data_IF_817044399363
#
_entry.id   IF_817044399363
#
_cell.length_a   1.000
_cell.length_b   1.000
_cell.length_c   1.000
_cell.angle_alpha   90.00
_cell.angle_beta   90.00
_cell.angle_gamma   90.00
#
_symmetry.space_group_name_H-M   'P 1'
#
loop_
_entity.id
_entity.type
_entity.pdbx_description
1 polymer ?
#
# COMPACT_ATOMS: atom_id res chain seq x y z
N UNK A 1 13.23 -6.47 9.64
CA UNK A 1 14.60 -5.76 10.58
C UNK A 1 15.30 -7.50 10.52
N UNK A 2 16.31 -7.75 10.23
CA UNK A 2 17.54 -8.44 10.31
C UNK A 2 19.08 -8.14 10.32
N UNK A 3 19.02 -7.80 11.85
CA UNK A 3 20.81 -6.93 12.18
C UNK A 3 21.82 -7.60 11.91
N UNK A 4 22.39 -7.14 10.99
CA UNK A 4 23.89 -7.74 11.31
C UNK A 4 23.94 -9.04 9.87
N UNK A 5 23.05 -8.90 9.07
CA UNK A 5 22.74 -9.77 8.00
C UNK A 5 22.10 -9.29 6.68
N UNK A 6 22.45 -9.65 5.36
CA UNK A 6 21.25 -9.25 4.50
C UNK A 6 19.73 -9.75 4.86
N UNK A 7 18.96 -8.71 4.53
CA UNK A 7 17.61 -8.95 4.11
C UNK A 7 16.99 -10.06 3.20
N UNK A 8 16.19 -11.00 3.33
CA UNK A 8 15.81 -11.73 2.87
C UNK A 8 15.53 -11.35 1.34
N UNK A 9 14.72 -10.32 1.48
CA UNK A 9 13.94 -9.18 0.55
C UNK A 9 14.95 -7.92 0.27
N UNK A 10 14.67 -7.46 -1.14
CA UNK A 10 14.98 -5.66 -1.21
C UNK A 10 13.45 -5.08 -0.54
N UNK A 11 14.26 -3.95 -0.07
CA UNK A 11 13.34 -3.18 0.29
C UNK A 11 14.23 -1.45 -0.02
N UNK A 12 13.04 -0.41 0.32
CA UNK A 12 13.49 0.66 -0.19
C UNK A 12 13.81 1.70 1.23
N UNK A 13 14.90 2.60 1.54
CA UNK A 13 15.71 3.08 2.72
C UNK A 13 15.43 4.36 2.58
N UNK A 14 14.68 4.83 3.71
CA UNK A 14 14.79 6.45 3.87
C UNK A 14 15.26 7.04 4.82
N UNK A 15 15.40 8.11 5.26
CA UNK A 15 15.86 9.14 6.24
C UNK A 15 17.96 8.62 6.41
N UNK A 16 18.52 8.22 7.70
CA UNK A 16 19.64 8.57 8.01
C UNK A 16 20.18 7.76 6.92
N UNK A 17 21.72 8.84 6.30
CA UNK A 17 22.97 8.18 6.20
C UNK A 17 23.46 7.76 6.49
N UNK A 18 23.21 7.49 8.27
CA UNK A 18 23.83 6.41 9.15
C UNK A 18 23.64 4.92 8.63
N UNK A 19 22.25 4.53 8.02
CA UNK A 19 21.91 3.34 8.23
C UNK A 19 22.77 2.13 7.08
N UNK A 20 22.42 0.81 8.38
CA UNK A 20 24.07 0.30 7.54
C UNK A 20 23.39 -1.30 8.82
N UNK A 21 24.38 -2.41 8.10
CA UNK A 21 23.99 -3.51 8.56
C UNK A 21 23.06 -3.96 10.25
N UNK A 22 24.42 -2.53 10.69
CA UNK A 22 24.35 -2.98 12.56
C UNK A 22 24.05 -1.50 12.98
N UNK A 23 22.89 -0.92 11.90
CA UNK A 23 22.24 0.57 12.83
C UNK A 23 21.68 0.26 13.89
N UNK A 24 21.99 1.09 14.66
CA UNK A 24 21.30 2.00 16.27
C UNK A 24 21.21 3.38 16.12
N UNK A 25 20.13 3.54 16.95
CA UNK A 25 20.06 4.99 16.83
C UNK A 25 21.08 5.51 17.25
N UNK A 26 22.35 5.14 17.87
CA UNK A 26 23.50 6.39 18.09
C UNK A 26 23.95 6.20 16.82
N UNK A 27 24.19 5.35 15.60
CA UNK A 27 24.73 5.18 14.39
C UNK A 27 23.98 6.61 13.74
N UNK A 28 22.83 6.47 13.54
CA UNK A 28 21.84 7.14 12.82
C UNK A 28 21.68 8.62 13.17
N UNK A 29 21.26 8.93 14.37
CA UNK A 29 21.90 9.96 15.06
C UNK A 29 23.22 10.97 14.63
N UNK A 30 24.27 10.23 14.39
CA UNK A 30 25.25 10.56 13.89
C UNK A 30 25.61 10.77 12.21
N UNK A 31 24.42 10.60 11.74
CA UNK A 31 25.02 10.53 10.30
C UNK A 31 24.90 12.16 9.67
N UNK A 32 25.60 12.37 9.11
CA UNK A 32 25.69 13.41 8.48
C UNK A 32 24.16 14.46 7.26
N UNK A 33 23.74 13.44 6.94
CA UNK A 33 22.97 13.48 6.36
C UNK A 33 21.35 12.51 6.44
N UNK A 34 20.18 13.10 6.66
CA UNK A 34 19.05 12.44 6.13
C UNK A 34 17.95 12.98 4.98
N UNK A 35 17.39 11.69 4.49
CA UNK A 35 16.20 12.23 3.30
C UNK A 35 15.20 12.84 3.76
N UNK A 36 15.23 12.65 4.96
CA UNK A 36 13.76 13.68 5.82
C UNK A 36 13.69 15.26 5.38
N UNK A 37 12.67 15.72 5.21
CA UNK A 37 12.46 17.17 5.26
C UNK A 37 12.77 18.21 6.33
N UNK A 38 12.75 17.20 7.63
CA UNK A 38 13.67 18.04 9.10
C UNK A 38 14.76 17.39 9.48
N UNK A 39 15.57 18.33 9.31
CA UNK A 39 17.09 17.70 9.28
C UNK A 39 17.30 17.02 10.78
N UNK A 40 16.47 17.33 12.04
CA UNK A 40 16.84 16.73 13.32
C UNK A 40 16.55 15.47 12.93
N UNK A 41 15.12 15.11 12.47
CA UNK A 41 14.96 13.52 11.62
C UNK A 41 15.94 12.47 11.38
N UNK A 42 16.65 11.90 12.36
CA UNK A 42 18.04 10.83 11.86
C UNK A 42 16.90 9.56 11.72
N UNK A 43 16.06 9.41 12.27
CA UNK A 43 15.20 7.76 11.89
C UNK A 43 15.64 7.34 10.44
N UNK A 44 15.67 5.65 10.74
CA UNK A 44 15.45 5.05 9.36
C UNK A 44 14.06 4.31 9.24
N UNK A 45 13.74 4.49 7.99
CA UNK A 45 12.55 3.68 7.25
C UNK A 45 12.78 3.25 6.12
N UNK A 46 11.99 1.82 6.44
CA UNK A 46 11.82 0.77 5.38
C UNK A 46 10.78 0.35 4.86
N UNK A 47 10.62 0.09 3.90
CA UNK A 47 9.40 -0.59 2.89
C UNK A 47 9.85 -1.89 2.10
N UNK A 48 8.77 -2.92 2.01
CA UNK A 48 9.49 -3.78 1.14
C UNK A 48 9.17 -3.20 -0.77
N UNK A 49 10.66 -3.26 -1.82
CA UNK A 49 10.38 -2.29 -3.12
C UNK A 49 9.34 -3.47 -4.12
N UNK A 50 8.61 -2.18 -4.74
CA UNK A 50 7.65 -2.82 -5.67
C UNK A 50 8.04 -2.85 -7.07
N UNK A 51 8.30 -4.69 -7.34
CA UNK A 51 8.77 -4.69 -9.08
C UNK A 51 7.56 -4.92 -9.87
N UNK A 52 7.66 -4.72 -10.97
CA UNK A 52 7.36 -5.13 -11.93
C UNK A 52 7.41 -6.63 -12.85
N UNK A 53 6.90 -8.00 -12.97
CA UNK A 53 7.27 -8.71 -13.12
C UNK A 53 6.73 -8.96 -14.20
N UNK A 54 7.31 -9.09 -15.65
CA UNK A 54 7.36 -9.03 -17.10
C UNK A 54 7.11 -10.50 -17.53
N UNK A 55 6.58 -10.71 -18.35
CA UNK A 55 6.07 -12.03 -19.16
C UNK A 55 7.38 -12.81 -19.12
N UNK A 56 8.57 -12.22 -19.38
CA UNK A 56 9.55 -13.28 -19.31
C UNK A 56 10.07 -13.95 -18.18
N UNK A 57 9.77 -13.73 -17.43
CA UNK A 57 9.90 -13.51 -15.41
C UNK A 57 10.75 -12.53 -14.96
N UNK A 58 11.49 -11.22 -16.05
CA UNK A 58 12.56 -10.35 -15.33
C UNK A 58 11.73 -9.52 -14.13
N UNK A 59 12.28 -9.47 -13.60
CA UNK A 59 11.50 -8.20 -12.35
C UNK A 59 12.36 -7.00 -12.23
N UNK A 60 11.57 -5.61 -12.55
CA UNK A 60 11.71 -4.52 -12.62
C UNK A 60 11.67 -3.58 -11.55
N UNK A 61 12.37 -2.81 -11.41
CA UNK A 61 11.99 -2.14 -10.00
C UNK A 61 11.09 -1.06 -10.73
N UNK A 62 10.00 -0.66 -9.60
CA UNK A 62 8.98 0.34 -10.13
C UNK A 62 9.47 1.10 -9.27
N UNK A 63 9.48 2.71 -9.40
CA UNK A 63 10.43 3.75 -9.31
C UNK A 63 9.21 4.35 -7.99
N UNK A 64 10.24 5.02 -7.16
CA UNK A 64 8.92 5.90 -6.32
C UNK A 64 8.43 7.19 -6.91
N UNK A 65 7.68 7.87 -6.56
CA UNK A 65 7.35 9.60 -6.71
C UNK A 65 7.64 10.20 -5.72
N UNK A 66 8.85 10.94 -5.92
CA UNK A 66 8.96 11.91 -4.64
C UNK A 66 9.12 10.76 -3.26
N UNK A 67 9.21 9.65 -3.48
CA UNK A 67 9.66 9.24 -2.27
C UNK A 67 8.72 8.43 -0.98
N UNK A 68 9.17 8.53 0.27
CA UNK A 68 8.25 8.13 1.07
C UNK A 68 8.20 9.45 2.04
N UNK A 69 6.54 9.75 2.66
CA UNK A 69 6.38 10.28 3.51
C UNK A 69 6.25 9.53 4.68
N UNK A 70 6.90 10.15 5.85
CA UNK A 70 7.07 9.82 7.41
C UNK A 70 5.78 10.31 7.86
N UNK A 71 4.81 10.24 8.59
CA UNK A 71 3.73 11.42 9.27
C UNK A 71 4.10 10.77 10.42
N UNK A 72 3.94 11.98 11.29
CA UNK A 72 3.74 12.07 12.52
C UNK A 72 2.70 12.22 13.37
N UNK A 73 1.67 11.55 13.39
CA UNK A 73 0.18 11.84 14.11
C UNK A 73 -0.21 11.67 15.75
N UNK A 74 -0.73 13.14 16.36
CA UNK A 74 -1.21 13.23 17.15
C UNK A 74 -2.32 12.79 18.04
N UNK A 75 -2.44 11.61 17.37
CA UNK A 75 -3.54 11.35 17.97
C UNK A 75 -3.86 10.21 19.07
N UNK A 76 -5.08 10.69 19.90
CA UNK A 76 -5.79 10.16 20.96
C UNK A 76 -5.44 11.36 22.07
N UNK A 77 -5.05 11.06 22.98
CA UNK A 77 -4.98 11.84 24.39
C UNK A 77 -3.38 11.51 25.34
N UNK A 78 -2.74 12.61 25.77
CA UNK A 78 -1.33 12.24 26.13
C UNK A 78 -0.27 11.22 25.22
N UNK A 79 -0.04 11.83 24.11
CA UNK A 79 0.64 11.80 22.80
C UNK A 79 1.94 11.59 23.44
N UNK A 80 2.66 10.92 23.35
CA UNK A 80 4.12 10.98 23.80
C UNK A 80 5.23 10.72 22.62
N UNK A 81 6.67 10.95 22.40
CA UNK A 81 7.23 10.63 21.62
C UNK A 81 8.30 9.19 21.61
N UNK A 82 8.20 8.47 20.76
CA UNK A 82 9.07 7.16 20.70
C UNK A 82 10.20 7.04 22.03
N UNK A 83 10.60 6.83 23.16
CA UNK A 83 11.73 6.56 23.62
C UNK A 83 12.91 6.09 22.96
N UNK A 84 14.14 6.47 23.59
CA UNK A 84 15.31 6.38 22.84
C UNK A 84 15.85 4.77 22.75
N UNK A 85 16.46 4.01 21.98
CA UNK A 85 16.60 3.27 21.36
C UNK A 85 15.10 2.26 20.74
N UNK A 86 14.22 2.99 20.11
CA UNK A 86 12.95 2.57 20.11
C UNK A 86 13.27 1.88 18.37
N UNK A 87 12.42 0.78 18.25
CA UNK A 87 12.02 -0.39 16.84
C UNK A 87 10.85 -0.36 16.94
N UNK A 88 10.42 -0.81 16.08
CA UNK A 88 8.88 -1.96 15.12
C UNK A 88 9.05 -1.45 13.86
N UNK A 89 7.85 -2.89 13.67
CA UNK A 89 7.78 -3.08 12.94
C UNK A 89 6.06 -3.57 12.70
N UNK A 90 5.62 -2.35 11.11
CA UNK A 90 4.50 -2.94 11.52
C UNK A 90 4.04 -3.80 9.95
N UNK A 91 2.27 -4.55 10.01
CA UNK A 91 2.11 -5.50 9.09
C UNK A 91 2.91 -6.48 8.98
N UNK A 92 2.62 -7.67 7.68
CA UNK A 92 2.78 -9.28 7.85
C UNK A 92 3.28 -9.67 7.05
N UNK A 93 5.21 -9.23 6.51
CA UNK A 93 5.35 -10.00 5.92
C UNK A 93 5.27 -11.59 5.16
N UNK A 94 4.34 -12.21 5.71
CA UNK A 94 3.71 -13.18 5.17
C UNK A 94 2.66 -13.28 4.61
N UNK A 95 1.81 -12.63 4.81
CA UNK A 95 0.20 -12.43 5.06
C UNK A 95 -0.07 -12.75 3.20
N UNK A 96 -1.00 -13.54 2.77
CA UNK A 96 -1.25 -13.17 1.38
C UNK A 96 -3.16 -13.38 1.25
N UNK A 97 -3.63 -13.21 2.07
CA UNK A 97 -5.15 -12.76 2.53
C UNK A 97 -5.61 -11.89 3.04
N UNK A 98 -6.78 -11.70 2.99
CA UNK A 98 -7.97 -10.70 4.01
C UNK A 98 -8.83 -11.10 4.47
N UNK A 99 -9.57 -11.38 5.25
CA UNK A 99 -10.21 -12.13 5.29
C UNK A 99 -11.56 -11.14 5.84
N UNK A 100 -11.62 -9.71 5.61
CA UNK A 100 -12.76 -8.78 6.26
C UNK A 100 -13.28 -7.91 5.35
N UNK A 101 -14.35 -7.30 5.28
CA UNK A 101 -15.15 -6.74 4.23
C UNK A 101 -14.35 -6.02 3.93
N UNK A 102 -14.54 -5.71 2.39
CA UNK A 102 -13.92 -4.66 1.68
C UNK A 102 -15.23 -3.45 0.80
N UNK A 103 -15.49 -2.78 1.03
CA UNK A 103 -14.77 -1.50 1.71
C UNK A 103 -14.95 -2.01 3.70
N UNK A 104 -14.42 -1.59 4.22
CA UNK A 104 -14.70 -1.99 5.55
C UNK A 104 -15.85 -1.40 6.45
N UNK A 105 -16.71 -1.80 7.03
CA UNK A 105 -17.79 -1.21 7.64
C UNK A 105 -17.66 -0.21 8.67
N UNK A 106 -18.82 0.38 8.59
CA UNK A 106 -18.22 1.90 9.65
C UNK A 106 -17.70 1.76 11.13
N UNK A 107 -16.61 2.17 11.13
CA UNK A 107 -15.52 1.82 12.73
C UNK A 107 -16.42 1.78 13.91
N UNK A 108 -17.73 2.70 13.79
CA UNK A 108 -18.55 2.24 15.12
C UNK A 108 -19.33 0.72 14.91
N UNK A 109 -19.13 0.10 13.95
CA UNK A 109 -19.65 -1.77 13.95
C UNK A 109 -18.79 -2.74 14.04
N UNK A 110 -17.45 -2.15 13.97
CA UNK A 110 -16.22 -2.90 14.33
C UNK A 110 -16.29 -3.95 15.51
N UNK A 111 -15.98 -4.96 15.91
CA UNK A 111 -16.44 -6.20 17.24
C UNK A 111 -16.29 -7.12 17.33
N UNK A 112 -16.02 -7.87 17.92
CA UNK A 112 -15.36 -9.74 18.11
C UNK A 112 -14.06 -9.47 17.05
N UNK A 113 -14.59 -10.59 16.61
CA UNK A 113 -13.22 -10.74 15.54
C UNK A 113 -12.73 -9.80 14.55
N UNK A 114 -13.16 -8.35 14.17
CA UNK A 114 -13.13 -7.17 13.46
C UNK A 114 -12.20 -6.41 14.17
N UNK A 115 -12.28 -6.42 15.52
CA UNK A 115 -11.20 -5.45 16.26
C UNK A 115 -10.16 -6.65 16.96
N UNK A 116 -9.68 -7.27 16.54
CA UNK A 116 -8.74 -8.39 16.62
C UNK A 116 -7.36 -7.50 17.03
N UNK A 117 -6.33 -7.40 17.30
CA UNK A 117 -5.12 -7.13 16.61
C UNK A 117 -4.76 -7.65 15.27
N UNK A 118 -4.98 -8.81 15.14
CA UNK A 118 -4.51 -9.28 13.87
C UNK A 118 -5.17 -9.02 12.50
N UNK A 119 -6.80 -8.52 12.75
CA UNK A 119 -7.89 -7.63 12.19
C UNK A 119 -6.85 -6.45 11.94
N UNK A 120 -6.85 -5.32 12.87
CA UNK A 120 -6.60 -4.18 12.90
C UNK A 120 -5.03 -4.34 11.74
N UNK A 121 -4.30 -4.94 12.15
CA UNK A 121 -2.98 -5.22 11.46
C UNK A 121 -2.91 -4.98 9.85
N UNK A 122 -4.29 -5.73 9.71
CA UNK A 122 -4.31 -5.84 8.33
C UNK A 122 -4.76 -4.64 7.50
N UNK A 123 -6.12 -3.73 8.45
CA UNK A 123 -6.61 -2.92 8.33
C UNK A 123 -5.82 -1.61 8.38
N UNK A 124 -4.70 -2.03 8.58
CA UNK A 124 -3.77 -0.64 8.81
C UNK A 124 -3.20 -0.58 7.23
N UNK A 125 -3.33 -1.25 6.27
CA UNK A 125 -2.90 -1.38 4.76
C UNK A 125 -3.98 -0.62 4.18
N UNK A 126 -2.94 0.28 3.00
CA UNK A 126 -3.82 0.82 2.13
C UNK A 126 -3.03 0.84 1.44
N UNK A 127 -3.91 1.20 0.02
CA UNK A 127 -3.46 0.78 -1.59
C UNK A 127 -4.29 1.66 -2.42
N UNK A 128 -4.11 2.95 -1.79
CA UNK A 128 -4.68 4.10 -2.76
C UNK A 128 -4.76 4.44 -4.31
N UNK A 129 -5.52 4.38 -5.19
CA UNK A 129 -5.49 4.48 -6.45
C UNK A 129 -5.55 5.95 -6.75
N UNK A 130 -4.15 6.54 -7.55
CA UNK A 130 -3.99 7.67 -7.55
C UNK A 130 -4.40 7.86 -8.84
N UNK A 131 -5.46 8.89 -9.24
CA UNK A 131 -6.17 9.64 -10.54
C UNK A 131 -6.65 11.18 -9.74
N UNK A 132 -5.70 12.22 -10.15
CA UNK A 132 -5.72 13.73 -9.53
C UNK A 132 -6.87 14.16 -10.10
N UNK A 133 -7.29 13.78 -11.08
CA UNK A 133 -8.54 14.28 -11.88
C UNK A 133 -10.05 13.74 -11.29
N UNK A 134 -9.72 12.80 -10.34
CA UNK A 134 -10.68 12.51 -9.71
C UNK A 134 -10.60 12.48 -8.17
N UNK A 135 -11.85 12.34 -7.09
CA UNK A 135 -11.99 12.77 -5.79
C UNK A 135 -10.68 11.35 -5.26
N UNK A 136 -10.38 11.80 -4.47
CA UNK A 136 -9.31 11.16 -3.26
C UNK A 136 -9.70 9.86 -3.38
N UNK A 137 -8.96 8.77 -2.60
CA UNK A 137 -9.87 7.50 -2.02
C UNK A 137 -9.33 7.72 -0.38
N UNK A 138 -10.20 7.20 0.14
CA UNK A 138 -9.60 7.85 1.28
C UNK A 138 -8.77 6.97 2.01
N UNK A 139 -7.62 7.27 3.40
CA UNK A 139 -6.59 6.58 3.57
C UNK A 139 -6.71 5.06 3.98
N UNK A 140 -6.09 4.10 4.35
CA UNK A 140 -6.41 2.64 4.54
C UNK A 140 -7.89 2.12 4.36
N UNK A 141 -8.61 2.39 2.88
CA UNK A 141 -9.69 2.21 2.20
C UNK A 141 -9.47 1.27 1.40
N UNK A 142 -8.15 0.38 1.11
CA UNK A 142 -8.25 -0.38 0.23
C UNK A 142 -7.18 -1.30 0.48
N UNK A 143 -7.32 -2.49 1.05
CA UNK A 143 -6.25 -3.67 2.03
C UNK A 143 -5.27 -4.55 0.96
N UNK A 144 -5.50 -4.35 -0.42
CA UNK A 144 -5.23 -4.94 -1.72
C UNK A 144 -4.24 -4.55 -2.65
N UNK A 145 -3.30 -4.85 -3.02
CA UNK A 145 -2.82 -4.23 -4.37
C UNK A 145 -3.72 -4.20 -5.43
N UNK A 146 -4.49 -3.58 -6.46
CA UNK A 146 -4.92 -3.58 -7.45
C UNK A 146 -4.56 -4.72 -8.31
N UNK A 147 -4.79 -5.19 -9.27
CA UNK A 147 -4.23 -6.02 -10.43
C UNK A 147 -4.13 -5.21 -11.38
N UNK A 148 -3.17 -5.38 -12.79
CA UNK A 148 -2.30 -4.58 -13.68
C UNK A 148 -4.10 -3.94 -13.82
N UNK A 149 -4.98 -4.48 -14.77
CA UNK A 149 -5.91 -3.98 -15.31
C UNK A 149 -6.67 -2.80 -14.83
N UNK A 150 -6.60 -3.08 -13.72
CA UNK A 150 -7.37 -2.31 -12.41
C UNK A 150 -6.73 -0.51 -12.25
N UNK A 151 -4.91 -1.37 -12.75
CA UNK A 151 -4.27 0.17 -12.22
C UNK A 151 -4.20 1.08 -13.60
N UNK A 152 -3.77 -0.01 -14.58
CA UNK A 152 -4.11 0.98 -16.18
C UNK A 152 -5.05 1.45 -16.44
N UNK A 153 -6.40 1.17 -15.70
CA UNK A 153 -7.37 1.95 -16.41
C UNK A 153 -7.96 3.21 -15.20
N UNK A 154 -7.65 3.07 -14.14
CA UNK A 154 -7.81 4.25 -13.10
C UNK A 154 -6.71 4.59 -12.48
N UNK A 155 -5.60 4.09 -12.12
CA UNK A 155 -4.61 4.67 -11.66
C UNK A 155 -3.90 5.45 -12.26
N UNK A 156 -4.00 6.69 -13.04
CA UNK A 156 -3.29 7.60 -13.98
C UNK A 156 -1.89 7.90 -13.19
N UNK A 157 -1.71 8.15 -11.86
CA UNK A 157 -1.05 8.90 -11.26
C UNK A 157 -0.20 8.44 -10.23
N UNK A 158 -0.06 6.56 -10.63
CA UNK A 158 0.44 5.49 -9.57
C UNK A 158 -0.54 5.07 -8.42
N UNK A 159 -0.07 3.94 -8.01
CA UNK A 159 -0.74 3.99 -6.77
C UNK A 159 -0.10 4.26 -5.32
N UNK A 160 -0.71 4.63 -4.09
CA UNK A 160 0.06 4.81 -2.93
C UNK A 160 -0.51 3.84 -2.13
N UNK A 161 0.65 3.29 -1.45
CA UNK A 161 1.09 2.62 -0.60
C UNK A 161 0.80 3.29 0.88
N UNK A 162 0.04 2.95 1.82
CA UNK A 162 -0.24 3.55 2.93
C UNK A 162 -0.06 2.03 3.69
N UNK A 163 1.04 2.50 5.15
CA UNK A 163 0.76 2.17 6.02
C UNK A 163 0.45 2.52 7.93
N UNK A 164 -0.37 1.89 8.32
CA UNK A 164 -0.22 2.55 9.64
C UNK A 164 0.58 1.70 10.77
N UNK A 165 1.28 2.63 11.75
CA UNK A 165 2.01 1.46 12.55
C UNK A 165 1.15 1.74 14.11
N UNK A 166 1.50 0.53 14.56
CA UNK A 166 0.32 1.02 16.17
C UNK A 166 1.10 1.83 17.38
N UNK A 167 0.45 2.35 17.63
CA UNK A 167 0.92 3.30 18.31
C UNK A 167 0.41 3.40 20.11
N UNK A 168 0.23 2.44 20.24
CA UNK A 168 -0.29 1.74 22.20
C UNK A 168 1.14 0.83 22.40
N UNK A 169 1.59 1.25 23.62
CA UNK A 169 3.01 1.47 23.93
C UNK A 169 2.87 0.66 25.11
N UNK A 170 3.71 -0.37 25.25
CA UNK A 170 3.47 -1.65 26.86
C UNK A 170 4.10 -0.78 27.78
N UNK A 171 4.78 0.50 27.77
CA UNK A 171 5.29 1.55 28.65
C UNK A 171 6.54 0.96 28.92
N UNK A 172 7.29 0.21 28.67
CA UNK A 172 8.28 -0.48 29.06
C UNK A 172 9.44 -0.86 28.31
N UNK A 173 9.47 -1.52 26.91
CA UNK A 173 10.35 -2.19 26.13
C UNK A 173 10.14 -1.43 24.94
N UNK A 174 11.40 -1.06 24.78
CA UNK A 174 11.99 -0.27 23.33
C UNK A 174 12.06 -1.08 22.07
N UNK A 175 11.92 -2.20 22.35
CA UNK A 175 12.40 -3.52 20.92
C UNK A 175 11.46 -4.67 22.28
N UNK A 176 11.10 -5.56 21.23
CA UNK A 176 10.93 -7.01 21.49
C UNK A 176 11.68 -7.62 20.31
N UNK A 177 11.76 -8.85 20.90
CA UNK A 177 12.40 -10.06 19.99
C UNK A 177 11.92 -10.23 18.10
N UNK A 178 10.97 -10.08 17.99
CA UNK A 178 9.66 -9.71 16.71
C UNK A 178 9.75 -8.18 16.29
N UNK A 179 10.44 -7.34 16.85
CA UNK A 179 10.53 -5.84 16.70
C UNK A 179 8.65 -5.63 16.72
N UNK A 180 7.61 -6.59 17.36
CA UNK A 180 6.34 -6.14 17.11
C UNK A 180 5.17 -6.42 18.54
N UNK A 181 5.65 -7.05 19.33
CA UNK A 181 4.82 -7.40 20.40
C UNK A 181 5.00 -6.33 21.48
N UNK A 182 5.88 -5.39 22.03
CA UNK A 182 5.56 -4.56 22.64
C UNK A 182 4.52 -3.23 22.05
N UNK A 183 4.58 -3.41 20.82
CA UNK A 183 3.20 -2.49 20.69
C UNK A 183 2.01 -3.02 20.42
N UNK A 184 0.32 -2.59 20.17
CA UNK A 184 -0.79 -2.73 19.98
C UNK A 184 -0.92 -1.91 19.14
N UNK A 185 -1.71 -2.08 18.13
CA UNK A 185 -3.00 -0.98 17.23
C UNK A 185 -4.12 -0.85 18.74
N UNK A 186 -4.61 0.56 18.76
CA UNK A 186 -5.77 0.80 18.96
C UNK A 186 -7.26 0.92 18.78
N UNK A 187 -8.03 0.44 19.23
CA UNK A 187 -9.48 0.09 18.60
C UNK A 187 -10.17 0.46 16.99
N UNK A 188 -9.31 1.58 16.42
CA UNK A 188 -9.92 2.09 15.30
C UNK A 188 -8.63 1.95 14.18
N UNK A 189 -7.37 1.07 14.66
CA UNK A 189 -6.21 1.79 13.89
C UNK A 189 -5.70 2.79 14.17
N UNK A 190 -5.74 4.17 13.86
CA UNK A 190 -5.19 4.99 13.75
C UNK A 190 -5.30 5.91 15.22
N UNK A 191 -6.67 5.61 15.59
CA UNK A 191 -7.12 5.99 16.88
C UNK A 191 -8.19 5.35 17.70
N UNK A 192 -8.70 5.76 18.78
CA UNK A 192 -9.55 4.84 19.56
C UNK A 192 -8.96 4.59 20.86
N UNK A 193 -9.47 3.21 21.49
CA UNK A 193 -8.57 3.25 23.27
C UNK A 193 -7.95 2.01 22.60
N UNK A 194 -6.31 2.30 23.71
CA UNK A 194 -5.63 1.41 23.66
C UNK A 194 -6.16 0.18 24.42
N UNK A 195 -5.64 -1.34 23.95
CA UNK A 195 -5.73 -2.51 24.73
C UNK A 195 -5.33 -2.33 26.31
N UNK A 196 -5.62 -3.03 26.97
CA UNK A 196 -4.66 -3.59 28.70
C UNK A 196 -3.76 -3.77 28.39
N UNK A 197 -2.36 -3.37 29.30
CA UNK A 197 -0.96 -3.94 28.89
C UNK A 197 -0.52 -2.92 27.67
N UNK A 198 -0.93 -2.26 27.09
CA UNK A 198 -0.50 -0.99 26.28
C UNK A 198 -1.01 0.31 26.15
N UNK A 199 -1.17 1.07 27.40
CA UNK A 199 -2.17 2.26 27.51
C UNK A 199 -1.06 3.42 27.20
N UNK A 200 0.04 3.37 27.43
CA UNK A 200 1.21 4.26 27.03
C UNK A 200 0.98 4.97 25.49
N UNK A 201 -0.10 6.08 24.65
CA UNK A 201 0.43 6.35 23.69
C UNK A 201 1.46 6.92 23.17
N UNK A 202 1.52 6.26 22.08
CA UNK A 202 3.26 7.07 21.18
C UNK A 202 2.51 7.70 20.08
N UNK A 203 3.27 8.82 19.33
CA UNK A 203 3.48 9.55 18.16
C UNK A 203 2.82 8.36 17.44
N UNK A 204 2.17 8.56 16.34
CA UNK A 204 1.44 7.34 15.60
C UNK A 204 2.38 7.54 14.36
N UNK A 205 2.82 6.47 13.66
CA UNK A 205 3.70 6.48 12.42
C UNK A 205 2.70 6.25 11.28
N UNK A 206 2.62 7.12 10.15
CA UNK A 206 1.89 6.02 9.11
C UNK A 206 2.72 6.57 7.86
N UNK A 207 3.06 5.28 7.20
CA UNK A 207 3.98 5.68 5.93
C UNK A 207 2.96 6.04 4.65
N UNK A 208 3.16 7.15 3.75
CA UNK A 208 2.60 6.74 2.02
C UNK A 208 4.16 6.91 1.06
N UNK A 209 3.56 5.91 0.36
CA UNK A 209 4.81 5.54 -0.94
C UNK A 209 3.85 5.46 -2.12
N UNK A 210 4.29 6.20 -3.14
CA UNK A 210 3.59 6.44 -4.11
C UNK A 210 4.51 5.58 -5.01
N UNK A 211 4.20 4.47 -5.57
CA UNK A 211 4.91 3.73 -6.26
C UNK A 211 4.37 4.14 -8.15
N UNK A 212 5.43 4.19 -8.91
CA UNK A 212 4.98 4.72 -10.96
C UNK A 212 4.32 3.64 -11.40
N UNK A 213 3.32 3.00 -11.20
CA UNK A 213 2.73 1.92 -11.86
C UNK A 213 2.05 1.95 -13.13
N UNK A 214 2.33 3.08 -13.16
CA UNK A 214 1.55 4.29 -15.02
C UNK A 214 2.57 4.14 -15.77
N UNK A 215 4.42 4.14 -15.00
CA UNK A 215 4.92 3.91 -16.27
C UNK A 215 4.82 2.40 -17.17
N UNK A 216 4.28 1.14 -16.51
CA UNK A 216 4.01 0.35 -16.90
C UNK A 216 3.14 -0.04 -17.64
N UNK A 217 2.13 0.89 -18.40
CA UNK A 217 0.63 0.71 -18.70
C UNK A 217 0.85 -0.08 -20.13
N UNK A 218 -0.16 -0.66 -20.58
CA UNK A 218 0.21 -1.68 -21.62
C UNK A 218 0.63 -2.23 -21.89
N UNK A 219 1.85 -2.52 -20.72
CA UNK A 219 3.03 -3.67 -20.63
C UNK A 219 2.11 -4.82 -19.93
N UNK A 220 2.62 -6.06 -20.57
CA UNK A 220 2.05 -7.31 -19.82
C UNK A 220 2.90 -7.78 -18.47
N UNK A 221 2.32 -7.91 -17.65
CA UNK A 221 3.01 -8.67 -16.61
C UNK A 221 2.06 -7.97 -15.04
N UNK A 222 2.85 -8.39 -14.17
CA UNK A 222 2.19 -8.26 -12.91
C UNK A 222 2.98 -7.46 -11.68
N UNK A 223 2.34 -6.17 -11.13
CA UNK A 223 3.24 -6.10 -9.90
C UNK A 223 3.22 -6.80 -8.48
N UNK A 224 4.43 -7.16 -8.05
CA UNK A 224 4.85 -8.17 -6.60
C UNK A 224 5.84 -7.60 -6.24
N UNK A 225 5.55 -6.94 -4.65
CA UNK A 225 6.37 -6.88 -3.64
C UNK A 225 7.22 -7.87 -3.81
N UNK A 226 8.48 -7.21 -3.29
CA UNK A 226 9.67 -7.85 -2.76
C UNK A 226 9.86 -9.30 -2.08
N UNK A 227 9.03 -9.07 -1.47
CA UNK A 227 8.85 -10.44 -0.63
C UNK A 227 8.07 -11.43 -1.17
N UNK A 228 7.61 -12.03 -2.13
CA UNK A 228 7.52 -12.31 -3.20
C UNK A 228 5.74 -12.20 -2.53
N UNK A 229 5.15 -11.23 -2.64
CA UNK A 229 3.79 -11.00 -2.54
C UNK A 229 3.34 -10.18 -4.08
N UNK A 230 2.06 -10.90 -4.28
CA UNK A 230 1.45 -10.15 -5.59
C UNK A 230 -0.17 -9.67 -5.01
N UNK A 231 -0.26 -9.82 -3.96
CA UNK A 231 -1.28 -9.39 -3.34
C UNK A 231 -1.56 -8.24 -2.60
N UNK A 232 -0.13 -7.55 -2.33
CA UNK A 232 -0.56 -6.85 -1.60
C UNK A 232 -0.61 -6.81 0.41
N UNK A 233 -1.26 -7.84 0.66
CA UNK A 233 -1.26 -8.06 2.03
C UNK A 233 -0.07 -8.46 3.20
N UNK A 234 1.02 -8.60 2.10
CA UNK A 234 2.42 -8.82 2.86
C UNK A 234 3.00 -7.62 2.97
N UNK A 235 2.33 -6.51 2.95
CA UNK A 235 3.20 -5.04 2.96
C UNK A 235 3.53 -4.84 4.78
N UNK A 236 4.65 -4.70 4.81
CA UNK A 236 5.49 -3.72 6.11
C UNK A 236 6.14 -3.23 6.06
N UNK A 237 6.41 -2.53 7.45
CA UNK A 237 7.46 -1.54 7.43
C UNK A 237 8.34 -1.40 8.79
N UNK A 238 9.41 -0.77 8.41
CA UNK A 238 10.31 -0.71 9.42
C UNK A 238 10.50 0.15 9.70
N UNK A 239 10.89 0.64 11.70
CA UNK A 239 11.09 1.94 11.73
C UNK A 239 12.50 1.32 12.82
N UNK A 240 13.12 2.58 13.10
CA UNK A 240 14.48 2.51 14.29
C UNK A 240 14.29 4.27 14.56
N UNK A 241 13.91 4.47 15.50
CA UNK A 241 14.20 5.64 15.91
C UNK A 241 15.56 6.49 16.02
N UNK A 242 15.72 7.52 15.18
CA UNK A 242 16.70 7.95 15.13
C UNK A 242 16.36 9.77 15.27
N UNK A 243 15.52 10.51 15.75
CA UNK A 243 15.14 12.00 16.64
C UNK A 243 16.19 12.62 17.24
N UNK A 244 17.21 14.00 16.87
CA UNK A 244 17.57 14.12 18.16
C UNK A 244 16.87 14.31 19.29
N UNK A 245 17.78 13.69 20.27
CA UNK A 245 16.92 14.09 21.40
C UNK A 245 16.15 14.83 22.01
N UNK A 246 14.97 14.65 22.18
CA UNK A 246 14.08 15.69 23.00
C UNK A 246 13.55 16.67 21.65
N UNK A 247 13.98 16.73 20.45
CA UNK A 247 13.20 17.64 19.57
C UNK A 247 11.95 16.49 19.35
N UNK A 248 11.88 15.53 18.98
CA UNK A 248 10.49 14.66 18.88
C UNK A 248 9.51 14.78 20.17
N UNK A 249 9.73 14.70 20.99
CA UNK A 249 8.96 15.59 22.23
C UNK A 249 8.41 16.85 22.50
N UNK A 250 9.64 17.93 21.99
CA UNK A 250 8.97 18.92 21.68
C UNK A 250 7.80 19.56 20.59
N UNK A 251 8.34 18.79 19.63
CA UNK A 251 7.39 18.83 18.34
C UNK A 251 6.18 18.05 18.78
N UNK A 252 6.11 17.25 19.95
CA UNK A 252 4.42 16.61 20.15
C UNK A 252 3.86 17.68 20.90
N UNK A 253 5.00 18.27 21.74
CA UNK A 253 4.31 19.30 22.78
C UNK A 253 3.69 20.51 21.98
N UNK A 254 4.51 21.29 20.84
CA UNK A 254 4.29 22.44 20.49
C UNK A 254 3.58 22.67 19.34
N UNK A 255 4.00 21.47 18.42
CA UNK A 255 3.89 21.83 17.11
C UNK A 255 2.05 20.95 16.73
N UNK A 256 1.25 21.56 16.80
CA UNK A 256 -0.16 20.84 17.01
C UNK A 256 -1.32 21.90 15.75
N UNK A 257 -0.26 22.53 15.24
CA UNK A 257 -0.94 23.37 14.10
C UNK A 257 -2.47 22.15 13.40
N UNK A 258 -3.40 23.00 12.96
CA UNK A 258 -4.34 21.58 11.92
C UNK A 258 -3.73 21.97 10.67
N UNK A 259 -2.87 22.70 10.08
CA UNK A 259 -2.61 22.98 8.85
C UNK A 259 -2.09 21.64 8.10
N UNK A 260 -1.38 20.94 8.50
CA UNK A 260 -0.29 19.42 8.55
C UNK A 260 1.06 19.83 7.88
N UNK A 261 1.21 21.22 8.30
CA UNK A 261 2.61 21.50 7.52
C UNK A 261 3.25 21.67 8.33
N UNK A 262 4.49 20.80 7.59
CA UNK A 262 5.78 20.63 8.63
C UNK A 262 6.64 22.54 8.69
N UNK A 263 6.49 23.13 7.82
CA UNK A 263 6.73 24.49 8.05
C UNK A 263 6.38 25.50 9.19
N UNK A 264 5.15 25.00 9.57
CA UNK A 264 4.22 25.85 10.54
C UNK A 264 4.90 25.47 12.16
N UNK A 265 5.50 24.52 12.42
CA UNK A 265 6.40 23.97 13.46
C UNK A 265 7.84 24.68 13.61
N UNK A 266 7.71 25.37 14.68
CA UNK A 266 9.00 26.43 14.28
C UNK A 266 10.66 26.08 15.07
N UNK A 267 9.82 24.74 15.28
CA UNK A 267 11.17 23.90 15.78
C UNK A 267 12.04 22.98 14.69
N UNK A 268 11.44 22.65 14.25
CA UNK A 268 12.32 22.26 12.63
C UNK A 268 12.99 23.08 11.93
N UNK A 269 14.23 22.64 11.67
CA UNK A 269 15.16 22.88 10.88
C UNK A 269 15.01 22.15 9.40
N UNK A 270 14.52 22.74 8.62
CA UNK A 270 14.40 22.37 7.53
C UNK A 270 15.15 22.60 6.08
N UNK A 271 15.32 21.46 5.66
CA UNK A 271 16.33 21.06 4.05
C UNK A 271 15.05 20.98 2.66
N UNK A 272 16.16 21.59 1.66
CA UNK A 272 15.22 21.64 0.67
C UNK A 272 15.28 20.06 -0.10
N UNK A 273 13.86 19.76 -1.02
CA UNK A 273 14.32 18.45 -1.73
C UNK A 273 15.70 18.33 -2.06
N UNK A 274 16.63 19.08 -2.55
CA UNK A 274 17.80 18.43 -3.57
C UNK A 274 18.70 18.57 -2.47
N UNK A 275 18.25 18.76 -1.39
CA UNK A 275 19.40 18.37 -0.82
C UNK A 275 19.28 16.72 0.17
N UNK A 276 17.92 16.53 0.26
CA UNK A 276 17.14 15.30 1.05
C UNK A 276 17.42 14.40 -0.07
N UNK A 277 17.46 14.57 -0.74
CA UNK A 277 17.88 13.40 -2.60
C UNK A 277 19.54 13.34 -2.46
N UNK A 278 19.92 13.67 -1.63
CA UNK A 278 21.73 13.66 -1.78
C UNK A 278 21.93 12.84 -0.66
N UNK A 279 21.22 12.52 0.19
CA UNK A 279 21.40 11.99 1.30
C UNK A 279 21.39 10.11 0.77
N UNK A 280 22.62 9.57 1.02
CA UNK A 280 22.63 8.13 0.93
C UNK A 280 23.38 7.39 1.97
N UNK A 281 23.35 6.01 2.11
CA UNK A 281 23.91 4.76 2.98
C UNK A 281 25.42 4.38 2.15
N UNK A 282 25.96 3.81 3.09
CA UNK A 282 27.10 2.91 2.25
C UNK A 282 26.86 1.78 2.52
N UNK A 283 26.01 1.36 0.81
CA UNK A 283 25.70 -0.20 0.76
C UNK A 283 26.99 -0.91 1.24
N UNK A 284 26.19 -2.33 1.47
CA UNK A 284 27.85 -3.45 2.20
C UNK A 284 28.45 -4.00 1.37
N UNK A 285 29.60 -4.11 1.74
CA UNK A 285 30.40 -4.93 0.82
C UNK A 285 29.60 -6.34 0.23
N UNK A 286 28.89 -7.03 1.00
CA UNK A 286 27.74 -8.19 0.72
C UNK A 286 26.81 -8.38 -0.17
N UNK A 287 26.97 -6.55 -0.19
CA UNK A 287 25.42 -6.45 -1.75
C UNK A 287 25.65 -5.81 -2.74
N UNK A 288 26.92 -5.05 -2.48
CA UNK A 288 27.33 -4.11 -3.67
C UNK A 288 26.91 -4.17 -5.52
N UNK A 289 27.41 -5.77 -5.19
CA UNK A 289 27.55 -6.31 -6.62
C UNK A 289 26.02 -6.81 -7.11
N UNK A 290 25.02 -6.92 -6.15
CA UNK A 290 23.53 -7.42 -6.30
C UNK A 290 22.75 -5.96 -7.76
N UNK A 291 22.84 -6.65 -8.51
CA UNK A 291 21.45 -5.81 -9.28
C UNK A 291 19.92 -5.82 -9.12
N UNK A 292 19.67 -5.02 -8.29
CA UNK A 292 18.15 -4.53 -8.06
C UNK A 292 17.40 -3.74 -8.77
N UNK A 293 18.03 -3.48 -9.86
CA UNK A 293 16.84 -2.77 -10.75
C UNK A 293 16.28 -3.01 -11.40
N UNK A 294 17.04 -4.02 -12.54
CA UNK A 294 16.43 -5.23 -13.45
C UNK A 294 17.13 -6.56 -13.08
N UNK A 295 16.31 -7.61 -12.71
CA UNK A 295 16.84 -9.20 -12.03
C UNK A 295 16.44 -9.56 -12.88
N UNK A 296 16.78 -10.86 -13.43
CA UNK A 296 16.70 -11.84 -14.77
C UNK A 296 16.28 -13.04 -13.90
N UNK A 297 14.97 -13.48 -14.61
CA UNK A 297 14.05 -15.10 -14.39
C UNK A 297 13.91 -15.06 -12.98
N UNK A 298 13.57 -13.65 -12.12
CA UNK A 298 12.76 -14.32 -10.85
C UNK A 298 12.85 -12.53 -10.23
N UNK A 299 12.59 -12.49 -8.85
CA UNK A 299 13.45 -11.52 -8.21
C UNK A 299 14.16 -11.56 -7.49
N UNK A 300 14.81 -10.52 -6.95
CA UNK A 300 16.39 -10.72 -6.63
C UNK A 300 16.26 -11.70 -4.94
N UNK A 301 17.34 -12.42 -4.97
CA UNK A 301 18.01 -13.46 -4.26
C UNK A 301 16.80 -14.58 -4.24
N UNK A 302 15.97 -14.78 -5.33
CA UNK A 302 15.42 -15.64 -5.94
C UNK A 302 13.95 -16.22 -5.34
N UNK A 303 13.85 -15.08 -4.52
CA UNK A 303 12.28 -15.47 -3.89
C UNK A 303 11.10 -15.92 -4.37
N UNK A 304 10.47 -17.02 -4.27
CA UNK A 304 9.55 -17.14 -4.76
C UNK A 304 8.08 -16.37 -4.71
N UNK A 305 7.47 -16.06 -5.69
CA UNK A 305 6.33 -15.62 -5.48
C UNK A 305 5.11 -16.45 -5.21
N UNK A 306 4.45 -15.88 -3.83
CA UNK A 306 3.43 -16.76 -3.14
C UNK A 306 2.34 -15.96 -3.29
N UNK A 307 1.08 -16.97 -4.24
CA UNK A 307 -0.39 -15.95 -4.33
C UNK A 307 -1.12 -16.03 -3.26
N UNK A 308 -1.05 -17.04 -2.36
CA UNK A 308 -2.04 -16.85 -1.44
C UNK A 308 -3.31 -17.91 -1.47
N UNK A 309 -4.53 -17.99 -0.73
CA UNK A 309 -4.36 -17.05 0.17
C UNK A 309 -3.76 -17.92 1.40
N UNK A 310 -3.06 -18.79 1.92
CA UNK A 310 -2.42 -19.50 3.10
C UNK A 310 -1.12 -18.65 2.92
N UNK A 311 -0.77 -18.41 4.57
CA UNK A 311 -0.01 -18.08 4.86
C UNK A 311 1.65 -18.67 4.36
N UNK A 312 2.20 -17.50 3.85
CA UNK A 312 3.55 -17.57 3.13
C UNK A 312 4.59 -18.41 3.97
N UNK A 313 5.30 -19.03 3.58
CA UNK A 313 6.16 -19.66 3.86
C UNK A 313 7.64 -18.20 4.26
N UNK A 314 8.21 -18.63 5.30
CA UNK A 314 9.52 -17.59 5.87
C UNK A 314 10.09 -17.24 5.03
N UNK A 315 10.59 -18.05 4.01
CA UNK A 315 11.57 -17.99 3.22
C UNK A 315 11.56 -19.10 2.13
N UNK A 316 10.74 -19.09 0.65
CA UNK A 316 11.16 -20.29 -0.66
C UNK A 316 11.85 -19.48 -1.47
N UNK A 317 12.86 -19.97 -1.71
CA UNK A 317 13.70 -20.20 -3.36
C UNK A 317 13.45 -20.81 -4.28
N UNK A 318 13.33 -19.96 -5.30
CA UNK A 318 13.46 -21.08 -6.64
C UNK A 318 14.66 -21.54 -6.64
N UNK A 319 14.53 -22.69 -6.85
CA UNK A 319 15.63 -23.56 -7.27
C UNK A 319 16.20 -22.96 -8.70
N UNK A 320 17.91 -22.89 -9.26
CA UNK A 320 18.03 -22.81 -10.29
C UNK A 320 17.58 -23.82 -11.51
N UNK A 321 16.85 -23.08 -11.78
CA UNK A 321 15.57 -23.87 -13.00
C UNK A 321 16.66 -24.72 -13.89
N UNK A 322 16.47 -26.39 -13.84
CA UNK A 322 17.01 -27.17 -14.62
C UNK A 322 15.65 -27.11 -16.01
N UNK A 323 15.62 -26.48 -16.87
CA UNK A 323 14.71 -27.19 -18.14
C UNK A 323 15.00 -28.37 -18.05
N UNK A 324 13.74 -29.62 -17.49
CA UNK A 324 12.89 -30.28 -17.84
C UNK A 324 11.68 -30.37 -18.28
N UNK A 325 12.25 -30.68 -19.44
CA UNK A 325 10.79 -31.21 -20.43
C UNK A 325 10.04 -32.50 -20.00
N UNK A 326 8.96 -32.72 -19.82
CA UNK A 326 8.11 -33.20 -19.21
C UNK A 326 8.46 -34.85 -19.57
N UNK A 327 9.12 -35.70 -18.91
CA UNK A 327 9.51 -37.15 -19.47
C UNK A 327 8.47 -37.95 -19.08
N UNK A 328 8.15 -38.51 -20.06
CA UNK A 328 6.80 -39.45 -19.80
C UNK A 328 6.99 -40.55 -18.16
N UNK A 329 6.25 -40.61 -17.93
CA UNK A 329 6.64 -41.84 -16.76
C UNK A 329 6.83 -43.18 -17.68
N UNK A 330 7.55 -44.01 -17.07
CA UNK A 330 7.21 -45.77 -17.44
C UNK A 330 6.71 -46.45 -16.79
N UNK A 331 6.13 -47.41 -16.96
CA UNK A 331 5.55 -47.82 -15.68
C UNK A 331 6.36 -49.11 -14.86
N UNK A 332 6.02 -48.43 -13.47
CA UNK A 332 6.69 -49.62 -12.86
C UNK A 332 5.55 -50.37 -12.16
N UNK A 333 6.00 -51.98 -12.19
CA UNK A 333 4.23 -52.82 -11.66
C UNK A 333 4.76 -53.44 -10.49
N UNK A 334 3.46 -53.38 -9.45
CA UNK A 334 3.59 -53.72 -8.43
C UNK A 334 2.35 -54.65 -8.29
N UNK A 335 2.35 -56.06 -7.74
CA UNK A 335 1.27 -57.01 -7.97
C UNK A 335 0.54 -56.64 -7.07
N UNK A 336 -0.69 -56.37 -7.47
CA UNK A 336 -2.34 -57.15 -6.99
C UNK A 336 -3.06 -57.82 -7.27
N UNK A 337 -3.58 -58.74 -6.33
CA UNK A 337 -4.40 -60.12 -6.79
C UNK A 337 -5.51 -59.24 -6.77
N UNK A 338 -6.74 -59.77 -7.86
CA UNK A 338 -7.37 -59.86 -8.76
C UNK A 338 -8.75 -60.26 -8.27
N UNK A 339 -9.99 -60.18 -7.80
CA UNK A 339 -11.21 -60.89 -7.75
C UNK A 339 -11.96 -59.96 -8.17
N UNK A 340 -12.38 -60.71 -9.57
CA UNK A 340 -13.68 -60.40 -10.46
C UNK A 340 -14.88 -60.72 -10.05
N UNK A 341 -16.01 -59.72 -10.31
CA UNK A 341 -17.08 -60.09 -10.55
C UNK A 341 -17.56 -59.01 -10.86
N UNK A 342 -18.58 -59.41 -12.27
CA UNK A 342 -19.72 -59.18 -12.73
C UNK A 342 -19.71 -57.81 -13.52
N UNK A 343 -19.76 -57.77 -14.78
CA UNK A 343 -20.55 -57.13 -15.96
C UNK A 343 -21.77 -56.26 -15.53
N UNK A 344 -21.44 -55.22 -16.68
CA UNK A 344 -22.60 -54.98 -17.09
C UNK A 344 -22.65 -53.84 -18.13
N UNK A 345 -22.00 -53.82 -19.80
CA UNK A 345 -22.43 -52.90 -20.54
C UNK A 345 -23.90 -52.45 -20.94
N UNK A 346 -23.91 -51.22 -21.10
CA UNK A 346 -24.99 -50.69 -22.20
C UNK A 346 -24.57 -48.93 -22.56
N UNK A 347 -24.05 -48.69 -23.67
CA UNK A 347 -23.52 -47.25 -23.86
C UNK A 347 -25.05 -46.30 -24.54
N UNK A 348 -24.67 -45.07 -25.54
CA UNK A 348 -25.20 -44.90 -26.08
C UNK A 348 -26.20 -43.47 -26.10
N UNK A 349 -25.30 -41.89 -26.49
CA UNK A 349 -25.66 -40.65 -26.72
C UNK A 349 -26.61 -39.83 -26.47
N UNK A 350 -25.94 -38.62 -26.37
CA UNK A 350 -26.25 -37.29 -27.21
C UNK A 350 -27.90 -37.08 -27.15
N UNK A 351 -28.38 -35.57 -26.63
CA UNK A 351 -29.36 -34.73 -27.48
C UNK A 351 -29.36 -33.37 -26.39
N UNK A 352 -29.17 -32.38 -26.87
CA UNK A 352 -29.72 -31.26 -26.24
C UNK A 352 -30.80 -30.96 -26.89
N UNK A 353 -32.02 -29.77 -26.70
CA UNK A 353 -31.84 -28.51 -27.48
C UNK A 353 -32.37 -27.61 -26.43
N UNK A 354 -32.07 -26.25 -27.14
CA UNK A 354 -32.63 -25.34 -26.64
C UNK A 354 -34.05 -24.62 -26.35
N UNK A 355 -34.02 -23.28 -25.56
CA UNK A 355 -34.68 -22.38 -25.99
C UNK A 355 -35.04 -20.93 -25.16
N UNK A 356 -34.92 -20.00 -26.31
CA UNK A 356 -35.02 -18.86 -26.33
C UNK A 356 -36.44 -17.90 -24.99
N UNK A 357 -36.01 -17.19 -24.57
CA UNK A 357 -37.19 -15.72 -24.72
C UNK A 357 -36.70 -14.30 -24.20
N UNK A 358 -36.63 -13.23 -24.89
CA UNK A 358 -36.38 -11.86 -24.33
C UNK A 358 -37.29 -10.85 -23.60
N UNK A 359 -36.81 -10.38 -22.77
CA UNK A 359 -37.59 -8.97 -21.78
C UNK A 359 -37.10 -7.57 -22.00
N UNK A 360 -37.80 -6.94 -21.83
CA UNK A 360 -37.92 -5.07 -22.38
C UNK A 360 -36.88 -4.55 -21.14
N UNK A 361 -36.71 -3.43 -21.42
CA UNK A 361 -36.28 -2.22 -20.22
C UNK A 361 -37.72 -1.14 -20.41
N UNK A 362 -37.61 -0.65 -19.27
CA UNK A 362 -37.94 1.02 -19.44
C UNK A 362 -36.91 1.73 -18.99
N UNK A 363 -37.24 3.20 -19.60
CA UNK A 363 -36.46 4.78 -19.45
C UNK A 363 -37.35 5.59 -19.01
N UNK A 364 -36.03 6.34 -18.05
CA UNK A 364 -36.88 7.52 -17.49
C UNK A 364 -35.81 8.73 -17.25
N UNK A 365 -36.66 10.28 -17.30
CA UNK A 365 -36.01 10.96 -18.35
C UNK A 365 -35.55 12.23 -17.10
N UNK A 366 -34.59 12.80 -17.72
CA UNK A 366 -33.75 13.93 -17.18
C UNK A 366 -34.66 15.28 -17.24
N UNK A 367 -34.42 16.31 -16.00
CA UNK A 367 -34.62 17.89 -15.78
C UNK A 367 -33.63 18.52 -14.99
N UNK A 368 -33.15 19.72 -15.80
CA UNK A 368 -32.07 20.40 -15.95
C UNK A 368 -32.62 21.61 -15.53
N UNK A 369 -32.28 22.30 -14.11
CA UNK A 369 -32.49 23.94 -14.58
C UNK A 369 -31.15 24.61 -14.04
N UNK A 370 -31.14 25.64 -15.13
CA UNK A 370 -29.34 26.81 -14.68
C UNK A 370 -30.12 28.44 -14.48
N UNK A 371 -29.19 28.34 -13.19
CA UNK A 371 -29.12 29.95 -13.23
C UNK A 371 -27.30 30.38 -13.08
N UNK A 372 -27.43 31.33 -13.63
CA UNK A 372 -26.34 32.45 -13.60
C UNK A 372 -26.03 33.68 -12.49
N UNK A 373 -24.66 33.85 -12.22
CA UNK A 373 -24.76 34.76 -11.67
C UNK A 373 -23.06 35.31 -11.93
N UNK A 374 -22.92 36.32 -12.01
CA UNK A 374 -21.57 37.29 -12.36
C UNK A 374 -20.89 37.30 -11.37
N UNK A 375 -19.15 37.79 -12.19
CA UNK A 375 -17.95 37.67 -11.59
C UNK A 375 -18.02 39.02 -10.58
N UNK A 376 -16.98 39.03 -9.59
CA UNK A 376 -16.40 39.58 -8.93
C UNK A 376 -14.92 39.55 -8.03
N UNK A 377 -13.90 40.49 -8.66
CA UNK A 377 -12.69 40.13 -8.23
C UNK A 377 -11.76 40.31 -7.01
N UNK A 378 -11.68 39.05 -6.06
CA UNK A 378 -11.15 39.29 -4.99
C UNK A 378 -9.52 38.22 -4.91
N UNK A 379 -8.59 38.62 -5.13
CA UNK A 379 -7.50 37.42 -4.48
C UNK A 379 -7.90 36.65 -3.13
N UNK A 380 -7.81 35.49 -3.13
CA UNK A 380 -8.42 34.35 -2.35
C UNK A 380 -7.34 33.37 -2.81
N UNK A 381 -6.61 32.53 -1.53
CA UNK A 381 -5.77 31.23 -1.61
C UNK A 381 -6.48 30.99 -0.18
N UNK A 382 -6.82 29.88 -0.56
CA UNK A 382 -8.05 28.98 0.40
C UNK A 382 -6.93 27.94 1.49
N UNK A 383 -7.08 28.73 2.35
CA UNK A 383 -6.31 27.18 3.46
C UNK A 383 -7.62 26.15 3.50
N UNK A 384 -6.71 24.94 4.25
CA UNK A 384 -7.77 24.11 4.01
C UNK A 384 -9.15 24.40 5.17
N UNK A 385 -10.49 24.46 4.45
CA UNK A 385 -11.55 24.75 5.08
C UNK A 385 -12.10 23.21 5.22
N UNK A 386 -12.54 23.35 6.47
CA UNK A 386 -13.66 22.08 6.83
C UNK A 386 -15.08 22.43 6.54
N UNK A 387 -15.92 22.01 5.61
CA UNK A 387 -17.08 21.89 5.65
C UNK A 387 -17.93 21.29 5.92
N UNK A 388 -18.89 21.40 7.36
CA UNK A 388 -19.77 20.81 7.42
C UNK A 388 -21.35 20.83 6.44
N UNK A 389 -21.08 19.73 5.80
CA UNK A 389 -22.24 19.53 4.86
C UNK A 389 -23.46 19.02 5.85
N UNK A 390 -24.35 19.55 6.10
CA UNK A 390 -26.01 18.76 6.57
C UNK A 390 -26.87 18.61 5.23
N UNK A 391 -26.63 17.36 5.21
CA UNK A 391 -27.52 16.71 4.31
C UNK A 391 -28.03 15.52 4.30
N UNK A 392 -29.99 15.91 3.89
CA UNK A 392 -30.53 14.72 3.86
C UNK A 392 -30.18 13.52 2.93
N UNK A 393 -29.62 12.55 3.09
CA UNK A 393 -29.24 11.29 2.32
C UNK A 393 -30.05 10.32 2.31
N UNK A 394 -30.62 9.98 0.91
CA UNK A 394 -31.28 8.86 0.77
C UNK A 394 -29.84 7.76 0.49
N UNK A 395 -30.31 6.72 1.37
CA UNK A 395 -29.50 5.44 1.35
C UNK A 395 -30.35 4.05 0.37
N UNK A 396 -29.76 3.61 -0.29
CA UNK A 396 -30.75 2.43 -1.23
C UNK A 396 -29.39 1.28 -0.52
N UNK A 397 -30.20 0.20 0.16
CA UNK A 397 -29.38 -0.76 0.01
C UNK A 397 -30.22 -1.97 -0.26
N UNK A 398 -29.09 -3.01 -1.04
CA UNK A 398 -29.67 -3.78 -1.95
C UNK A 398 -29.05 -5.47 -1.50
N UNK A 399 -30.09 -5.75 -0.93
CA UNK A 399 -29.84 -7.34 -0.28
C UNK A 399 -29.65 -8.36 -1.19
N UNK A 400 -28.27 -8.42 -1.42
CA UNK A 400 -28.00 -9.75 -2.81
C UNK A 400 -27.83 -11.16 -2.23
N UNK A 401 -28.44 -12.59 -3.00
CA UNK A 401 -27.92 -13.57 -2.09
C UNK A 401 -27.29 -14.03 -3.72
N UNK A 402 -26.43 -15.16 -3.64
CA UNK A 402 -25.60 -15.71 -4.29
C UNK A 402 -25.90 -17.10 -3.83
N UNK A 403 -26.20 -18.57 -4.32
CA UNK A 403 -25.65 -20.15 -4.38
C UNK A 403 -25.00 -20.09 -4.51
N UNK A 404 -24.15 -20.72 -3.55
CA UNK A 404 -22.83 -21.53 -3.86
C UNK A 404 -23.21 -23.38 -3.76
N UNK A 405 -22.89 -23.51 -4.74
CA UNK A 405 -22.69 -25.52 -4.84
C UNK A 405 -21.67 -26.13 -4.64
N UNK A 406 -21.09 -26.81 -3.63
CA UNK A 406 -19.88 -27.66 -3.38
C UNK A 406 -20.36 -28.61 -3.53
N UNK A 407 -19.83 -29.34 -4.71
CA UNK A 407 -20.13 -30.89 -4.90
C UNK A 407 -18.66 -31.65 -4.33
N UNK A 408 -18.78 -32.33 -3.73
CA UNK A 408 -18.31 -33.36 -2.48
C UNK A 408 -18.15 -34.33 -3.47
N UNK A 409 -17.05 -35.33 -3.04
CA UNK A 409 -16.87 -36.82 -3.44
C UNK A 409 -17.31 -37.45 -2.14
N UNK A 410 -17.41 -38.86 -2.14
CA UNK A 410 -17.90 -40.03 -1.02
C UNK A 410 -17.51 -39.72 0.19
N UNK A 411 -15.85 -39.05 0.38
CA UNK A 411 -15.40 -38.72 1.65
C UNK A 411 -15.81 -37.67 2.33
N UNK A 412 -16.70 -36.98 1.60
CA UNK A 412 -16.85 -35.24 1.85
C UNK A 412 -15.74 -34.37 1.64
N UNK A 413 -14.88 -34.62 0.78
CA UNK A 413 -14.19 -33.57 0.45
C UNK A 413 -14.60 -32.76 -0.80
N UNK A 414 -14.59 -31.68 -1.08
CA UNK A 414 -14.77 -30.76 -1.91
C UNK A 414 -14.11 -30.73 -3.54
N UNK A 415 -14.60 -31.15 -4.30
CA UNK A 415 -14.16 -31.78 -5.32
C UNK A 415 -14.47 -30.65 -6.32
N UNK A 416 -15.17 -29.70 -6.43
CA UNK A 416 -15.81 -28.86 -7.28
C UNK A 416 -16.53 -27.73 -6.90
N UNK A 417 -16.67 -26.12 -7.29
CA UNK A 417 -17.28 -25.12 -6.36
C UNK A 417 -17.77 -24.25 -7.69
N UNK A 418 -18.68 -24.46 -7.50
CA UNK A 418 -19.75 -23.62 -8.90
C UNK A 418 -20.47 -22.55 -7.91
N UNK A 419 -20.61 -21.46 -8.71
CA UNK A 419 -21.57 -20.36 -7.92
C UNK A 419 -22.39 -19.58 -8.84
N UNK A 420 -23.25 -19.50 -8.45
CA UNK A 420 -24.43 -18.99 -9.15
C UNK A 420 -24.64 -17.68 -9.58
N UNK A 421 -25.92 -16.68 -10.37
CA UNK A 421 -25.70 -15.12 -10.09
C UNK A 421 -26.10 -15.07 -8.88
N UNK A 422 -26.04 -13.54 -8.71
CA UNK A 422 -26.80 -13.06 -7.77
C UNK A 422 -27.97 -12.06 -7.92
N UNK A 423 -28.72 -12.75 -6.88
CA UNK A 423 -29.74 -12.41 -7.00
C UNK A 423 -30.38 -11.45 -6.13
N UNK A 424 -31.13 -10.21 -6.08
CA UNK A 424 -31.21 -9.70 -5.35
C UNK A 424 -32.83 -9.61 -4.53
N UNK A 425 -32.51 -10.04 -3.26
CA UNK A 425 -33.47 -10.73 -1.98
C UNK A 425 -34.40 -9.68 -1.93
N UNK A 426 -33.63 -8.22 -1.17
CA UNK A 426 -34.51 -6.98 -1.06
C UNK A 426 -34.25 -6.22 -1.29
N UNK A 427 -34.64 -5.09 -1.18
CA UNK A 427 -33.85 -3.68 -1.13
C UNK A 427 -34.53 -2.75 -0.09
N UNK A 428 -33.80 -2.18 0.93
CA UNK A 428 -34.51 -1.51 2.02
C UNK A 428 -33.89 0.35 1.40
N UNK A 429 -35.15 1.41 1.47
CA UNK A 429 -34.45 2.51 1.37
C UNK A 429 -34.75 3.26 2.38
N UNK A 430 -33.67 4.06 3.05
CA UNK A 430 -34.01 4.90 4.23
C UNK A 430 -33.40 6.28 3.61
N UNK A 431 -33.78 7.24 4.68
CA UNK A 431 -33.46 8.83 4.65
C UNK A 431 -32.91 9.47 5.54
N UNK A 432 -31.39 9.30 5.96
CA UNK A 432 -30.94 9.69 6.89
C UNK A 432 -30.27 11.34 7.17
N UNK A 433 -30.14 11.81 7.88
CA UNK A 433 -29.83 13.09 8.35
C UNK A 433 -28.27 13.25 9.02
N UNK A 434 -27.08 13.26 7.93
CA UNK A 434 -25.92 12.96 8.52
C UNK A 434 -24.97 14.14 8.36
N UNK A 435 -23.98 14.40 9.40
CA UNK A 435 -23.03 15.42 9.21
C UNK A 435 -22.22 14.54 8.65
N UNK A 436 -21.65 15.07 7.26
CA UNK A 436 -20.40 14.58 6.82
C UNK A 436 -19.18 15.56 6.92
N UNK A 437 -18.20 15.09 7.93
CA UNK A 437 -16.77 15.61 7.87
C UNK A 437 -15.77 15.29 6.53
N UNK A 438 -15.89 16.64 5.55
CA UNK A 438 -14.57 16.20 5.05
C UNK A 438 -13.97 16.80 5.12
N UNK A 439 -12.43 16.60 5.14
CA UNK A 439 -11.16 17.21 5.16
C UNK A 439 -10.78 17.19 3.85
N UNK A 440 -10.76 18.34 2.73
CA UNK A 440 -10.84 18.53 1.49
C UNK A 440 -9.24 19.13 1.58
N UNK A 441 -8.39 18.57 1.45
CA UNK A 441 -6.90 18.96 1.30
C UNK A 441 -7.10 19.34 -0.45
N UNK A 442 -6.76 20.83 -0.85
CA UNK A 442 -6.85 20.84 -2.52
C UNK A 442 -5.28 21.12 -2.51
N UNK A 443 -5.17 20.23 -3.77
CA UNK A 443 -3.79 20.22 -4.46
C UNK A 443 -3.11 21.43 -4.58
N UNK A 444 -2.09 22.04 -4.08
CA UNK A 444 -1.67 22.83 -4.63
C UNK A 444 -0.69 22.54 -6.01
N UNK A 445 -1.12 23.30 -6.91
CA UNK A 445 -1.45 23.17 -8.41
C UNK A 445 0.69 22.82 -8.65
N UNK A 446 1.02 21.82 -9.75
CA UNK A 446 2.39 21.71 -10.02
C UNK A 446 3.29 22.76 -10.34
N UNK A 447 4.58 22.80 -9.72
CA UNK A 447 5.36 23.50 -9.75
C UNK A 447 5.49 23.44 -11.75
N UNK A 448 5.76 25.02 -11.89
CA UNK A 448 5.68 25.35 -13.21
C UNK A 448 7.40 24.80 -14.25
N UNK A 449 6.64 23.66 -15.03
CA UNK A 449 7.92 23.09 -16.05
C UNK A 449 8.65 24.34 -16.77
N UNK A 450 9.64 24.47 -15.89
CA UNK A 450 10.85 25.12 -16.95
C UNK A 450 11.51 24.61 -18.24
N UNK A 451 10.57 24.44 -19.85
CA UNK A 451 11.35 24.23 -21.09
C UNK A 451 12.92 24.81 -20.61
N UNK A 452 13.94 23.09 -20.66
CA UNK A 452 15.28 23.83 -21.37
C UNK A 452 15.07 23.71 -22.74
N UNK A 453 15.57 24.92 -23.41
CA UNK A 453 15.76 25.15 -24.69
C UNK A 453 17.16 23.86 -25.46
N UNK A 454 17.62 23.23 -26.33
CA UNK A 454 18.54 22.66 -26.82
C UNK A 454 19.43 23.62 -27.36
N UNK A 455 20.70 23.50 -26.64
CA UNK A 455 21.97 24.50 -27.00
C UNK A 455 22.19 23.66 -28.83
N UNK A 456 21.76 24.49 -29.84
CA UNK A 456 22.34 24.09 -31.48
C UNK A 456 23.45 25.33 -31.79
N UNK A 457 24.63 24.65 -31.78
CA UNK A 457 25.64 24.69 -33.03
C UNK A 457 25.90 26.73 -33.43
N UNK A 458 26.88 26.84 -32.83
CA UNK A 458 27.66 28.12 -33.18
C UNK A 458 28.12 28.07 -34.73
N UNK A 459 27.49 29.02 -35.31
CA UNK A 459 28.30 29.41 -36.66
C UNK A 459 28.14 31.18 -36.88
N UNK A 460 29.34 31.27 -37.27
CA UNK A 460 29.63 32.96 -37.84
C UNK A 460 28.63 33.36 -38.97
N UNK A 461 28.18 34.69 -38.63
CA UNK A 461 28.52 35.97 -39.53
C UNK A 461 28.23 36.92 -39.25
N UNK A 462 28.57 37.86 -38.64
CA UNK A 462 29.58 39.29 -39.80
C UNK A 462 28.99 40.16 -40.24
N UNK A 463 29.66 41.09 -40.07
CA UNK A 463 28.95 42.70 -40.36
C UNK A 463 27.36 43.37 -39.84
N UNK A 464 27.56 44.90 -39.29
CA UNK A 464 28.28 45.87 -39.75
C UNK A 464 27.79 47.06 -39.43
N UNK A 465 27.94 48.22 -38.71
CA UNK A 465 27.80 49.68 -38.60
C UNK A 465 26.93 50.52 -38.39
N UNK A 466 26.94 51.24 -37.98
CA UNK A 466 26.26 52.87 -37.83
C UNK A 466 24.70 52.82 -37.52
N UNK A 467 24.62 53.72 -36.59
CA UNK A 467 25.36 55.29 -36.55
C UNK A 467 23.67 55.98 -35.86
N UNK A 468 24.20 57.10 -35.09
CA UNK A 468 22.93 58.57 -34.26
C UNK A 468 22.45 58.19 -33.80
N UNK A 469 21.94 58.90 -32.33
CA UNK A 469 22.84 59.93 -32.15
C UNK A 469 23.17 60.28 -30.86
#
# INVERSE_FOLDING_TARGET
MAPGKPSDHVHVVHGSGGFSMSATEMSLKKANCTSCGVTQDKSAYWVPALYFMHENGDAELVNEVGGMLAYYFLNGENVTAFPENFRMIAGDPFLRNFSWPVPDPPKSEWSGNQSSQSALRQKALGFNCLNYNQAPEPSLGRHFLPNKTFLDAHCTDGVRFELMFPSCWNGKDVDSADHRSHMAYPSLVMDGVCPEGFETRLVSLFYETIWDTYAFKGKQGTFVLANGDPTGYGYHGDFIYGWQTGVLQRAVDECTNLSGRVEDCPIFDLQSDSQQGQCSFAVPDELKDENVYLHKGGLPNHIAIQYGPAYASPVKYTGPSHHTSPAVPEPSVSLGVSINVGDVHVGVTSTAPSTFWTVTSPTATLFSTTTTSSASTTSWIPGPTTVYVEGVFTQKIVYVQQEILILTDETGAPVQTETGALETVSTSTSTINKVVSTIVATPTGPSVQHEGHSHHVHRRHGHGHAHRN
#
